data_IF_855853672452
#
_entry.id   IF_855853672452
#
_cell.length_a   1.000
_cell.length_b   1.000
_cell.length_c   1.000
_cell.angle_alpha   90.00
_cell.angle_beta   90.00
_cell.angle_gamma   90.00
#
_symmetry.space_group_name_H-M   'P 1'
#
loop_
_entity.id
_entity.type
_entity.pdbx_description
1 polymer ?
#
# COMPACT_ATOMS: atom_id res chain seq x y z
N UNK A 1 -3.67 -21.53 -6.12
CA UNK A 1 -2.97 -20.54 -5.43
C UNK A 1 -1.55 -21.40 -4.53
N UNK A 2 -0.84 -21.03 -4.95
CA UNK A 2 0.59 -21.88 -4.11
C UNK A 2 0.49 -21.69 -2.51
N UNK A 3 0.96 -22.58 -2.18
CA UNK A 3 0.95 -22.95 -0.39
C UNK A 3 2.26 -23.44 0.00
N UNK A 4 2.75 -22.20 0.67
CA UNK A 4 4.10 -22.39 1.58
C UNK A 4 3.71 -22.38 2.86
N UNK A 5 3.85 -24.03 2.81
CA UNK A 5 4.23 -24.78 4.23
C UNK A 5 5.74 -24.67 5.18
N UNK A 6 5.35 -24.22 6.29
CA UNK A 6 5.91 -23.75 6.98
C UNK A 6 6.99 -24.56 6.93
N UNK A 7 7.42 -25.99 7.17
CA UNK A 7 8.41 -26.57 6.87
C UNK A 7 8.69 -26.95 6.04
N UNK A 8 8.98 -26.46 4.75
CA UNK A 8 9.65 -25.88 3.61
C UNK A 8 10.29 -24.14 4.10
N UNK A 9 10.62 -24.07 4.78
CA UNK A 9 11.32 -22.45 5.63
C UNK A 9 11.95 -23.19 6.30
N UNK A 10 13.27 -22.40 6.01
CA UNK A 10 14.65 -22.62 6.32
C UNK A 10 15.31 -21.37 7.29
N UNK A 11 15.01 -21.18 8.53
CA UNK A 11 15.23 -19.77 8.71
C UNK A 11 16.78 -19.98 9.46
N UNK A 12 17.80 -18.91 9.28
CA UNK A 12 19.14 -19.09 10.21
C UNK A 12 20.21 -19.84 9.25
N UNK A 13 19.89 -19.88 8.02
CA UNK A 13 20.91 -20.63 7.08
C UNK A 13 22.31 -19.85 6.91
N UNK A 14 23.57 -20.63 6.61
CA UNK A 14 24.27 -19.91 6.15
C UNK A 14 25.14 -20.46 4.65
N UNK A 15 25.76 -19.87 4.00
CA UNK A 15 26.13 -19.82 3.13
C UNK A 15 27.42 -18.92 2.54
N UNK A 16 28.89 -19.58 2.18
CA UNK A 16 29.90 -18.64 1.36
C UNK A 16 29.68 -18.08 0.94
N UNK A 17 29.16 -18.34 -0.13
CA UNK A 17 28.97 -17.88 -1.77
C UNK A 17 27.45 -18.24 -2.53
N UNK A 18 27.21 -17.74 -3.64
CA UNK A 18 25.40 -17.99 -3.79
C UNK A 18 25.31 -19.48 -4.29
N UNK A 19 26.67 -19.40 -4.99
CA UNK A 19 26.36 -21.45 -5.47
C UNK A 19 26.08 -22.42 -4.59
N UNK A 20 26.94 -22.21 -3.28
CA UNK A 20 26.50 -23.07 -1.79
C UNK A 20 25.42 -23.18 -1.77
N UNK A 21 24.84 -21.57 -1.55
CA UNK A 21 23.38 -21.14 -1.33
C UNK A 21 21.81 -21.94 -2.30
N UNK A 22 22.66 -21.93 -4.15
CA UNK A 22 21.25 -22.38 -4.04
C UNK A 22 21.59 -24.28 -4.20
N UNK A 23 22.61 -24.48 -3.71
CA UNK A 23 22.90 -26.52 -3.79
C UNK A 23 22.22 -26.39 -2.56
N UNK A 24 22.27 -25.86 -1.80
CA UNK A 24 21.38 -25.81 -0.41
C UNK A 24 19.67 -26.02 -0.50
N UNK A 25 19.43 -25.11 -1.34
CA UNK A 25 17.89 -25.05 -2.03
C UNK A 25 17.66 -25.92 -2.96
N UNK A 26 18.43 -26.61 -4.14
CA UNK A 26 17.88 -27.72 -4.75
C UNK A 26 18.38 -29.21 -4.36
N UNK A 27 19.02 -29.19 -2.97
CA UNK A 27 19.08 -30.04 -1.87
C UNK A 27 18.35 -30.51 -1.40
N UNK A 28 16.84 -29.44 -0.84
CA UNK A 28 15.67 -29.71 -0.12
C UNK A 28 14.70 -29.55 -0.75
N UNK A 29 14.40 -29.09 -2.38
CA UNK A 29 13.88 -29.67 -3.11
C UNK A 29 14.00 -31.14 -3.52
N UNK A 30 15.31 -31.34 -3.67
CA UNK A 30 14.89 -33.15 -3.76
C UNK A 30 14.54 -33.87 -2.57
N UNK A 31 15.18 -33.27 -1.26
CA UNK A 31 14.63 -34.00 -0.02
C UNK A 31 13.29 -33.83 0.13
N UNK A 32 12.40 -32.90 -0.83
CA UNK A 32 10.93 -32.94 -0.17
C UNK A 32 9.90 -33.94 -1.48
N UNK A 33 10.97 -34.24 -2.46
CA UNK A 33 10.78 -35.18 -3.77
C UNK A 33 10.10 -34.10 -4.81
N UNK A 34 10.55 -32.97 -4.97
CA UNK A 34 9.87 -32.25 -6.16
C UNK A 34 10.39 -32.40 -7.49
N UNK A 35 11.82 -32.88 -7.05
CA UNK A 35 12.47 -32.59 -8.48
C UNK A 35 13.84 -34.09 -8.15
N UNK A 36 13.90 -34.60 -9.20
CA UNK A 36 14.97 -36.01 -8.82
C UNK A 36 16.34 -35.24 -8.76
N UNK A 37 17.39 -36.28 -8.54
CA UNK A 37 18.82 -35.67 -8.73
C UNK A 37 19.25 -35.12 -10.24
N UNK A 38 20.11 -34.22 -10.43
CA UNK A 38 20.54 -33.66 -11.32
C UNK A 38 19.72 -32.27 -11.65
N UNK A 39 18.67 -32.12 -11.12
CA UNK A 39 18.52 -30.64 -11.02
C UNK A 39 19.48 -29.28 -10.72
N UNK A 40 19.53 -29.46 -9.62
CA UNK A 40 21.00 -28.66 -8.99
C UNK A 40 21.50 -27.62 -10.06
N UNK A 41 21.95 -28.55 -11.51
CA UNK A 41 22.95 -28.14 -12.35
C UNK A 41 21.79 -27.05 -13.29
N UNK A 42 20.51 -27.57 -13.09
CA UNK A 42 20.13 -26.99 -14.11
C UNK A 42 20.21 -25.37 -13.71
N UNK A 43 19.77 -24.90 -11.95
CA UNK A 43 19.52 -24.25 -11.44
C UNK A 43 21.21 -22.90 -11.27
N UNK A 44 21.91 -23.87 -11.17
CA UNK A 44 22.86 -22.93 -11.37
C UNK A 44 23.78 -23.03 -12.88
N UNK A 45 23.34 -23.52 -13.79
CA UNK A 45 23.41 -23.30 -15.40
C UNK A 45 22.58 -22.21 -15.34
N UNK A 46 21.28 -21.87 -15.39
CA UNK A 46 20.37 -20.80 -15.07
C UNK A 46 20.79 -19.13 -13.99
N UNK A 47 21.47 -19.62 -13.56
CA UNK A 47 22.12 -18.56 -13.00
C UNK A 47 23.54 -17.96 -13.50
N UNK A 48 23.85 -18.83 -14.26
CA UNK A 48 25.26 -18.24 -15.04
C UNK A 48 24.77 -17.42 -16.82
N UNK A 49 23.32 -17.74 -16.87
CA UNK A 49 23.08 -16.71 -17.72
C UNK A 49 22.41 -15.17 -17.42
N UNK A 50 21.69 -14.87 -16.65
CA UNK A 50 21.66 -13.83 -16.07
C UNK A 50 21.56 -14.32 -14.24
N UNK A 51 21.66 -13.60 -13.60
CA UNK A 51 21.22 -12.93 -11.77
C UNK A 51 20.11 -13.32 -12.04
N UNK A 52 19.52 -14.44 -10.88
CA UNK A 52 18.11 -14.50 -10.41
C UNK A 52 18.00 -13.65 -9.05
N UNK A 53 18.65 -12.70 -8.80
CA UNK A 53 18.19 -12.25 -7.78
C UNK A 53 17.31 -11.07 -8.61
N UNK A 54 16.28 -10.76 -7.73
CA UNK A 54 14.84 -9.65 -7.78
C UNK A 54 14.83 -8.18 -7.36
N UNK A 55 15.53 -7.92 -6.41
CA UNK A 55 15.28 -6.88 -5.36
C UNK A 55 15.41 -7.11 -4.40
N UNK A 56 15.21 -5.99 -3.27
CA UNK A 56 14.61 -6.16 -1.80
C UNK A 56 15.47 -7.40 -1.26
N UNK A 57 16.49 -7.68 -1.58
CA UNK A 57 17.09 -9.03 -0.80
C UNK A 57 16.98 -10.22 -0.94
N UNK A 58 16.40 -10.70 -2.07
CA UNK A 58 15.34 -11.40 -2.62
C UNK A 58 16.09 -12.40 -3.52
N UNK A 59 16.38 -13.38 -3.87
CA UNK A 59 16.84 -14.29 -5.10
C UNK A 59 16.09 -15.65 -5.20
N UNK A 60 15.60 -16.03 -6.75
CA UNK A 60 14.99 -16.77 -6.56
C UNK A 60 15.12 -17.67 -7.99
N UNK A 61 16.03 -18.62 -7.40
CA UNK A 61 16.88 -19.97 -7.90
C UNK A 61 16.28 -20.95 -8.54
N UNK A 62 16.02 -21.40 -9.69
CA UNK A 62 15.47 -22.05 -10.76
C UNK A 62 15.71 -22.92 -11.78
N UNK A 63 15.54 -23.62 -12.16
CA UNK A 63 15.86 -24.70 -13.25
C UNK A 63 16.00 -24.24 -14.41
N UNK A 64 16.71 -24.44 -15.39
CA UNK A 64 16.59 -23.93 -16.97
C UNK A 64 15.39 -24.97 -18.00
N UNK A 65 15.10 -25.12 -18.81
CA UNK A 65 14.14 -25.55 -20.01
C UNK A 65 14.47 -27.14 -19.69
N UNK A 66 15.77 -26.93 -19.64
CA UNK A 66 16.19 -28.44 -20.13
C UNK A 66 16.76 -29.60 -18.83
N UNK A 67 16.20 -28.83 -18.09
CA UNK A 67 16.22 -29.75 -16.53
C UNK A 67 14.84 -29.72 -15.76
N UNK A 68 13.71 -29.78 -16.63
CA UNK A 68 12.61 -29.76 -16.84
C UNK A 68 11.66 -30.89 -16.34
N UNK A 69 12.02 -32.27 -17.51
CA UNK A 69 11.49 -33.70 -16.87
C UNK A 69 12.34 -33.72 -15.53
N UNK A 70 12.94 -33.09 -15.15
CA UNK A 70 13.56 -33.35 -13.71
C UNK A 70 12.53 -33.04 -12.31
N UNK A 71 11.88 -32.30 -12.56
CA UNK A 71 10.64 -32.03 -11.66
C UNK A 71 9.70 -33.35 -11.66
N UNK A 72 9.11 -33.36 -10.61
CA UNK A 72 8.53 -34.65 -10.31
C UNK A 72 7.41 -33.79 -10.07
N UNK A 73 7.11 -32.94 -8.93
CA UNK A 73 5.69 -32.13 -9.01
C UNK A 73 6.60 -30.90 -8.78
N UNK A 74 5.08 -29.58 -8.67
CA UNK A 74 5.88 -28.34 -8.26
C UNK A 74 6.25 -28.10 -6.89
N UNK A 75 6.89 -27.15 -6.39
CA UNK A 75 6.92 -27.09 -5.42
C UNK A 75 8.50 -25.68 -4.89
N UNK A 76 8.60 -25.65 -3.96
CA UNK A 76 9.18 -24.58 -3.17
C UNK A 76 9.70 -24.60 -2.11
N UNK A 77 11.22 -24.14 -2.12
CA UNK A 77 12.05 -24.02 -0.43
C UNK A 77 12.40 -22.91 -0.27
N UNK A 78 12.60 -22.20 0.35
CA UNK A 78 12.94 -20.81 1.21
C UNK A 78 13.53 -20.72 1.92
N UNK A 79 15.13 -20.27 1.77
CA UNK A 79 15.63 -20.16 2.83
C UNK A 79 16.64 -18.85 3.18
N UNK A 80 16.59 -18.81 4.11
CA UNK A 80 16.91 -17.08 4.99
C UNK A 80 18.40 -17.23 4.91
N UNK A 81 19.22 -16.12 4.84
CA UNK A 81 20.51 -16.23 5.17
C UNK A 81 20.88 -14.90 6.07
N UNK A 82 20.84 -14.93 7.22
CA UNK A 82 20.47 -13.56 8.04
C UNK A 82 21.91 -12.76 7.60
N UNK A 83 23.03 -13.52 7.58
CA UNK A 83 24.29 -12.32 7.51
C UNK A 83 24.43 -11.77 5.67
N UNK A 84 23.35 -12.32 4.78
CA UNK A 84 23.43 -12.03 3.60
C UNK A 84 24.44 -12.89 3.08
N UNK A 85 23.92 -13.32 1.45
CA UNK A 85 24.72 -13.71 0.20
C UNK A 85 24.68 -12.79 -0.86
N UNK A 86 26.30 -12.01 -1.03
CA UNK A 86 26.53 -11.70 -2.53
C UNK A 86 26.21 -12.17 -3.74
N UNK A 87 25.05 -11.85 -4.65
CA UNK A 87 24.24 -12.47 -5.36
C UNK A 87 24.96 -11.82 -7.23
N UNK A 88 25.63 -10.84 -6.49
CA UNK A 88 25.90 -10.34 -8.04
C UNK A 88 26.27 -8.51 -7.89
N UNK A 89 26.54 -7.74 -9.17
CA UNK A 89 26.47 -6.51 -9.15
C UNK A 89 26.46 -5.85 -8.07
N UNK A 90 26.94 -5.48 -7.10
CA UNK A 90 26.72 -5.13 -5.23
C UNK A 90 25.18 -5.60 -4.66
N UNK A 91 24.78 -6.60 -4.91
CA UNK A 91 23.36 -6.86 -4.66
C UNK A 91 23.77 -8.08 -3.32
N UNK A 92 23.05 -8.15 -2.66
CA UNK A 92 23.11 -9.02 -1.43
C UNK A 92 21.67 -9.95 -1.42
N UNK A 93 21.48 -11.16 -1.39
CA UNK A 93 19.74 -11.89 -1.34
C UNK A 93 20.15 -12.13 0.26
N UNK A 94 19.28 -11.73 0.96
CA UNK A 94 18.72 -12.37 2.50
C UNK A 94 17.61 -13.42 2.47
N UNK A 95 17.02 -13.58 1.79
CA UNK A 95 15.83 -15.09 0.83
C UNK A 95 16.36 -15.30 -0.41
N UNK A 96 16.65 -16.84 -0.26
CA UNK A 96 16.22 -17.33 -1.51
C UNK A 96 15.21 -18.19 -1.70
N UNK A 97 14.66 -18.49 -2.81
CA UNK A 97 13.16 -19.10 -2.85
C UNK A 97 13.55 -20.25 -4.30
N UNK A 98 13.64 -21.34 -3.56
CA UNK A 98 14.23 -21.79 -4.65
C UNK A 98 12.77 -22.57 -5.34
N UNK A 99 12.61 -22.67 -6.63
CA UNK A 99 11.50 -22.89 -7.41
C UNK A 99 11.39 -24.39 -8.13
N UNK A 100 10.96 -25.20 -8.37
CA UNK A 100 10.42 -26.37 -8.82
C UNK A 100 9.08 -26.22 -9.65
N UNK A 101 9.02 -25.99 -11.09
CA UNK A 101 8.01 -26.17 -11.97
C UNK A 101 7.84 -26.37 -12.99
N UNK A 102 6.72 -27.51 -13.73
CA UNK A 102 6.99 -27.88 -15.26
C UNK A 102 6.34 -26.70 -16.46
N UNK A 103 6.08 -25.61 -15.47
CA UNK A 103 5.23 -24.45 -16.31
C UNK A 103 6.10 -23.12 -16.06
N UNK A 104 5.17 -22.33 -16.45
CA UNK A 104 5.65 -20.76 -16.03
C UNK A 104 5.00 -20.48 -14.94
N UNK A 105 5.12 -21.36 -13.94
CA UNK A 105 4.05 -20.71 -12.12
C UNK A 105 5.26 -20.49 -11.41
N UNK A 106 6.65 -19.83 -11.86
CA UNK A 106 7.56 -19.49 -11.59
C UNK A 106 7.12 -17.61 -11.65
N UNK A 107 6.45 -17.64 -12.91
CA UNK A 107 5.73 -16.30 -12.76
C UNK A 107 4.62 -16.49 -12.30
N UNK A 108 3.54 -16.49 -11.66
CA UNK A 108 2.86 -16.81 -10.80
C UNK A 108 3.20 -16.29 -9.10
N UNK A 109 4.39 -17.15 -8.99
CA UNK A 109 5.14 -16.52 -7.99
C UNK A 109 6.00 -15.31 -7.70
N UNK A 110 6.04 -14.95 -8.66
CA UNK A 110 6.36 -13.27 -9.05
C UNK A 110 5.37 -12.35 -9.34
N UNK A 111 4.15 -12.76 -9.81
CA UNK A 111 3.10 -11.83 -9.55
C UNK A 111 3.02 -11.80 -7.66
N UNK A 112 3.18 -12.92 -7.07
CA UNK A 112 2.88 -12.70 -5.52
C UNK A 112 3.70 -12.28 -5.14
N UNK A 113 4.81 -11.83 -5.43
CA UNK A 113 5.92 -10.94 -4.64
C UNK A 113 6.23 -9.71 -5.05
N UNK A 114 5.35 -9.29 -6.05
CA UNK A 114 5.44 -7.72 -6.69
C UNK A 114 5.01 -7.10 -5.49
N UNK A 115 4.40 -6.87 -4.58
CA UNK A 115 4.25 -6.46 -3.30
C UNK A 115 5.15 -6.40 -2.41
N UNK A 116 6.05 -7.52 -2.09
CA UNK A 116 6.84 -7.34 -1.32
C UNK A 116 8.78 -6.82 -1.79
N UNK A 117 8.60 -6.52 -3.43
CA UNK A 117 9.72 -6.26 -4.14
C UNK A 117 9.51 -4.98 -4.38
N UNK A 118 8.10 -4.34 -3.80
CA UNK A 118 8.33 -2.44 -4.10
C UNK A 118 8.21 -2.16 -2.89
N UNK A 119 8.65 -2.86 -1.44
CA UNK A 119 8.96 -2.16 -0.55
C UNK A 119 10.47 -2.45 0.21
N UNK A 120 10.88 -1.05 0.14
CA UNK A 120 12.50 -1.24 0.65
C UNK A 120 12.57 -1.32 2.07
N UNK A 121 11.56 -1.26 3.11
CA UNK A 121 11.46 -1.90 4.38
C UNK A 121 11.56 -3.32 4.43
N UNK A 122 11.16 -3.64 3.56
CA UNK A 122 11.24 -5.68 3.62
C UNK A 122 12.67 -5.97 4.11
N UNK A 123 13.70 -5.60 3.17
CA UNK A 123 14.67 -6.36 3.36
C UNK A 123 15.40 -6.21 4.20
N UNK A 124 15.32 -5.32 5.37
CA UNK A 124 15.50 -5.51 7.01
C UNK A 124 14.87 -6.50 7.59
N UNK A 125 13.68 -6.58 7.47
CA UNK A 125 12.66 -7.35 7.60
C UNK A 125 12.73 -9.11 7.82
N UNK A 126 13.49 -9.26 6.03
CA UNK A 126 13.74 -10.42 6.12
C UNK A 126 14.59 -11.44 7.03
N UNK A 127 16.09 -10.68 7.40
CA UNK A 127 17.29 -10.99 8.18
C UNK A 127 17.27 -11.43 9.54
N UNK A 128 15.65 -10.99 10.11
CA UNK A 128 15.02 -11.69 11.54
C UNK A 128 13.62 -12.20 11.75
N UNK A 129 13.26 -12.51 10.13
CA UNK A 129 12.03 -13.10 10.36
C UNK A 129 12.17 -14.36 10.57
N UNK A 130 10.91 -14.58 11.52
CA UNK A 130 10.38 -15.86 11.93
C UNK A 130 10.22 -17.07 10.51
N UNK A 131 9.79 -18.19 10.83
CA UNK A 131 9.36 -18.44 9.62
C UNK A 131 8.15 -18.76 9.19
N UNK A 132 7.45 -18.44 10.28
CA UNK A 132 5.91 -17.97 10.30
C UNK A 132 5.54 -16.27 9.57
N UNK A 133 6.81 -15.76 9.81
CA UNK A 133 6.92 -13.98 9.55
C UNK A 133 7.33 -13.72 8.06
N UNK A 134 8.11 -14.74 7.80
CA UNK A 134 8.83 -15.25 6.31
C UNK A 134 7.25 -15.55 5.60
N UNK A 135 6.80 -16.72 6.05
CA UNK A 135 5.45 -17.09 5.21
C UNK A 135 4.75 -16.10 4.69
N UNK A 136 3.89 -15.63 6.13
CA UNK A 136 3.34 -14.25 6.08
C UNK A 136 3.38 -13.44 4.65
N UNK A 137 5.24 -13.12 5.23
CA UNK A 137 5.77 -11.85 4.16
C UNK A 137 5.83 -12.67 2.57
N UNK A 138 5.49 -13.45 2.52
CA UNK A 138 6.02 -13.95 0.91
C UNK A 138 4.82 -14.14 0.40
N UNK A 139 3.75 -14.83 1.23
CA UNK A 139 2.39 -15.15 0.68
C UNK A 139 1.06 -14.02 0.51
N UNK A 140 1.59 -12.35 0.65
CA UNK A 140 1.04 -11.80 0.98
C UNK A 140 0.09 -11.31 2.32
N UNK A 141 -0.31 -12.72 3.32
CA UNK A 141 -0.71 -12.35 3.93
C UNK A 141 -0.23 -11.46 5.12
N UNK A 142 1.26 -11.18 5.26
CA UNK A 142 1.52 -9.93 5.49
C UNK A 142 1.45 -8.62 4.79
N UNK A 143 0.07 -8.69 4.14
CA UNK A 143 -0.35 -7.23 3.91
C UNK A 143 -1.07 -6.60 4.93
N UNK A 144 -0.62 -6.60 6.26
CA UNK A 144 -0.45 -5.57 7.30
C UNK A 144 -1.53 -6.06 8.08
N UNK A 145 -1.20 -5.72 9.39
CA UNK A 145 -2.38 -5.57 10.52
C UNK A 145 -3.05 -4.11 9.49
N UNK A 146 -4.06 -4.14 9.00
CA UNK A 146 -4.26 -2.71 8.13
C UNK A 146 -4.65 -2.26 8.77
N UNK A 147 -3.84 -0.98 8.99
CA UNK A 147 -4.09 0.54 9.61
C UNK A 147 -5.35 0.36 8.46
N UNK A 148 -6.58 0.91 9.18
CA UNK A 148 -8.00 0.98 8.18
C UNK A 148 -7.74 2.71 8.66
N UNK A 149 -8.29 3.39 7.72
CA UNK A 149 -8.35 4.70 7.34
C UNK A 149 -8.29 4.69 5.97
N UNK A 150 -9.64 5.06 5.35
CA UNK A 150 -9.65 5.39 3.72
C UNK A 150 -11.33 6.35 3.60
N UNK A 151 -11.83 6.86 2.44
CA UNK A 151 -12.75 7.36 2.83
C UNK A 151 -14.37 6.34 3.09
N UNK A 152 -14.35 5.48 3.13
CA UNK A 152 -15.24 4.45 3.42
C UNK A 152 -15.84 4.53 5.09
N UNK A 153 -14.63 4.91 5.71
CA UNK A 153 -14.46 4.79 6.85
C UNK A 153 -15.14 6.89 7.22
N UNK A 154 -15.10 7.74 6.22
CA UNK A 154 -15.28 8.74 6.55
C UNK A 154 -17.04 8.93 6.25
N UNK A 155 -17.86 9.83 7.17
CA UNK A 155 -19.28 9.89 6.83
C UNK A 155 -19.25 11.49 6.84
N UNK A 156 -20.18 12.11 5.68
CA UNK A 156 -19.91 13.76 6.37
C UNK A 156 -21.85 13.81 6.32
N UNK A 157 -21.76 15.20 6.70
CA UNK A 157 -23.35 15.74 6.29
C UNK A 157 -24.52 14.91 7.23
N UNK A 158 -23.66 14.08 8.19
CA UNK A 158 -24.93 13.07 9.23
C UNK A 158 -26.06 14.02 9.69
N UNK A 159 -27.34 13.59 9.21
CA UNK A 159 -28.47 14.15 10.01
C UNK A 159 -28.64 13.71 11.81
N UNK A 160 -27.34 14.20 12.56
CA UNK A 160 -27.52 13.96 14.08
C UNK A 160 -27.93 15.53 15.02
N UNK A 161 -28.09 14.88 16.26
CA UNK A 161 -28.05 16.59 16.94
C UNK A 161 -27.54 16.24 18.83
N UNK A 162 -26.96 14.78 18.21
CA UNK A 162 -26.12 14.74 19.46
C UNK A 162 -24.54 13.38 19.53
N UNK A 163 -23.95 13.20 20.19
CA UNK A 163 -22.77 12.85 20.34
C UNK A 163 -23.21 11.16 19.92
N UNK A 164 -23.86 10.45 20.29
CA UNK A 164 -24.31 9.01 20.85
C UNK A 164 -24.72 8.50 19.17
N UNK A 165 -25.54 9.56 18.53
CA UNK A 165 -25.52 9.43 17.48
C UNK A 165 -24.29 9.21 16.26
N UNK A 166 -23.68 10.07 16.37
CA UNK A 166 -22.09 9.90 15.39
C UNK A 166 -20.90 8.65 16.33
N UNK A 167 -21.09 8.25 17.35
CA UNK A 167 -20.58 7.46 17.97
C UNK A 167 -21.06 5.88 17.42
N UNK A 168 -22.06 6.09 17.26
CA UNK A 168 -23.20 4.42 16.65
C UNK A 168 -22.44 4.29 15.50
N UNK A 169 -22.69 5.51 14.70
CA UNK A 169 -21.97 5.68 13.17
C UNK A 169 -20.56 5.00 13.01
N UNK A 170 -19.96 5.78 13.98
CA UNK A 170 -18.45 5.44 13.58
C UNK A 170 -17.96 3.98 14.49
N UNK A 171 -18.80 3.67 15.23
CA UNK A 171 -18.44 2.05 15.77
C UNK A 171 -18.98 1.24 14.60
N UNK A 172 -19.97 1.56 14.25
CA UNK A 172 -21.08 0.40 13.36
C UNK A 172 -19.60 0.24 12.24
N UNK A 173 -19.14 1.52 11.59
CA UNK A 173 -18.76 1.51 10.74
C UNK A 173 -17.19 0.61 10.76
N UNK A 174 -16.72 0.71 11.93
CA UNK A 174 -14.98 0.09 12.02
C UNK A 174 -15.50 -1.77 12.13
N UNK A 175 -16.67 -1.54 13.20
CA UNK A 175 -17.07 -3.11 12.67
C UNK A 175 -17.57 -3.71 11.90
N UNK A 176 -18.19 -2.84 10.51
CA UNK A 176 -18.15 -3.56 9.64
C UNK A 176 -17.02 -3.55 8.62
N UNK A 177 -16.31 -3.05 9.12
CA UNK A 177 -14.46 -2.94 8.53
C UNK A 177 -13.95 -4.35 9.04
N UNK A 178 -14.42 -4.55 10.12
CA UNK A 178 -13.80 -5.42 10.47
C UNK A 178 -12.75 -5.24 11.28
N UNK A 179 -12.43 -3.76 11.95
CA UNK A 179 -11.32 -3.56 12.89
C UNK A 179 -11.52 -3.92 14.56
N UNK A 180 -12.95 -3.75 14.69
CA UNK A 180 -13.63 -4.04 16.14
C UNK A 180 -14.86 -4.85 16.11
N UNK A 181 -14.83 -5.80 17.69
CA UNK A 181 -15.59 -6.48 17.85
C UNK A 181 -17.09 -5.40 18.35
N UNK A 182 -18.30 -6.88 19.29
CA UNK A 182 -18.94 -5.59 19.50
C UNK A 182 -18.93 -5.20 20.89
N UNK A 183 -17.79 -5.60 21.57
CA UNK A 183 -17.46 -4.61 23.03
C UNK A 183 -16.61 -3.21 22.96
N UNK A 184 -15.87 -3.27 21.95
CA UNK A 184 -15.91 -1.93 21.52
C UNK A 184 -17.13 -0.90 21.22
N UNK A 185 -18.12 -1.05 20.02
CA UNK A 185 -19.47 -0.75 20.19
C UNK A 185 -20.10 -0.19 21.43
N UNK A 186 -20.46 -1.47 22.18
CA UNK A 186 -20.76 -1.30 23.51
C UNK A 186 -20.54 -0.13 24.26
N UNK A 187 -18.78 0.07 24.11
CA UNK A 187 -18.30 0.52 25.38
C UNK A 187 -18.02 1.84 24.84
N UNK A 188 -17.76 2.53 23.27
CA UNK A 188 -18.10 3.29 22.91
C UNK A 188 -18.88 4.23 22.97
N UNK A 189 -20.27 3.70 22.76
CA UNK A 189 -21.25 4.19 22.65
C UNK A 189 -21.24 4.48 24.04
N UNK A 190 -21.53 3.92 25.11
CA UNK A 190 -21.52 4.23 26.95
C UNK A 190 -20.59 4.98 27.46
N UNK A 191 -19.46 5.78 26.78
CA UNK A 191 -18.84 6.57 26.87
C UNK A 191 -18.79 7.76 26.65
N UNK A 192 -18.35 8.79 27.21
CA UNK A 192 -18.12 10.46 26.99
C UNK A 192 -17.31 10.83 26.22
N UNK A 193 -17.32 10.88 24.68
CA UNK A 193 -16.14 11.21 24.30
C UNK A 193 -15.31 12.92 24.66
N UNK A 194 -14.52 12.64 24.46
CA UNK A 194 -12.84 13.62 25.18
C UNK A 194 -13.13 14.98 23.62
N UNK A 195 -13.49 16.33 24.20
CA UNK A 195 -13.73 17.35 23.52
C UNK A 195 -12.10 18.05 22.77
N UNK A 196 -12.22 18.34 21.80
CA UNK A 196 -10.51 18.49 21.39
C UNK A 196 -10.81 20.46 21.34
N UNK A 197 -11.91 20.87 21.02
CA UNK A 197 -11.84 22.16 20.60
C UNK A 197 -12.61 22.33 19.35
N UNK A 198 -12.66 23.72 18.92
CA UNK A 198 -13.52 23.94 17.50
C UNK A 198 -14.24 23.22 16.84
N UNK A 199 -15.30 22.09 17.63
CA UNK A 199 -16.31 21.42 17.49
C UNK A 199 -16.05 20.05 16.84
N UNK A 200 -14.46 19.55 17.36
CA UNK A 200 -14.55 18.17 17.38
C UNK A 200 -14.14 17.57 18.77
N UNK A 201 -14.55 16.48 18.48
CA UNK A 201 -14.54 15.40 19.53
C UNK A 201 -13.55 13.89 19.11
N UNK A 202 -13.64 13.18 20.20
CA UNK A 202 -12.49 12.16 20.07
C UNK A 202 -13.10 11.15 20.67
N UNK A 203 -13.23 9.35 20.44
CA UNK A 203 -13.86 8.64 21.24
C UNK A 203 -12.45 7.58 21.19
N UNK A 204 -12.51 6.60 21.72
CA UNK A 204 -11.61 5.63 21.59
C UNK A 204 -11.93 4.54 23.04
N UNK A 205 -11.47 3.29 22.49
CA UNK A 205 -12.25 2.16 23.82
C UNK A 205 -10.70 1.40 23.89
N UNK A 206 -10.54 0.99 25.04
CA UNK A 206 -9.72 -0.08 25.29
C UNK A 206 -10.10 -1.75 24.93
N UNK A 207 -11.41 -1.73 24.68
CA UNK A 207 -12.01 -2.98 24.53
C UNK A 207 -12.05 -3.55 23.36
N UNK A 208 -12.24 -4.79 23.20
CA UNK A 208 -12.55 -5.00 21.21
C UNK A 208 -11.86 -4.05 20.32
N UNK A 209 -10.51 -3.84 20.07
CA UNK A 209 -10.02 -3.32 19.08
C UNK A 209 -9.36 -4.69 18.51
N UNK A 210 -9.58 -5.47 17.39
CA UNK A 210 -9.14 -6.16 16.34
C UNK A 210 -8.11 -5.70 15.56
N UNK A 211 -8.31 -4.64 15.17
CA UNK A 211 -7.07 -4.28 14.31
C UNK A 211 -6.70 -2.42 14.22
N UNK A 212 -6.21 -1.85 14.67
CA UNK A 212 -5.79 -0.15 13.90
C UNK A 212 -6.82 0.07 13.55
N UNK A 213 -7.71 1.52 13.47
CA UNK A 213 -8.30 2.25 12.53
C UNK A 213 -9.10 3.45 12.74
N UNK A 214 -9.59 4.33 12.23
CA UNK A 214 -9.95 5.59 12.48
C UNK A 214 -11.52 5.64 11.74
N UNK A 215 -12.40 5.77 12.00
CA UNK A 215 -13.45 6.44 11.70
C UNK A 215 -14.16 7.61 11.73
N UNK A 216 -14.77 8.47 11.27
CA UNK A 216 -15.05 10.02 11.28
C UNK A 216 -16.29 10.17 10.87
N UNK A 217 -17.65 10.65 11.29
CA UNK A 217 -18.37 11.56 11.27
C UNK A 217 -18.57 12.75 11.53
N UNK A 218 -19.11 13.85 10.96
CA UNK A 218 -19.39 15.23 10.54
C UNK A 218 -20.75 15.00 10.69
N UNK A 219 -21.33 16.20 11.27
CA UNK A 219 -23.09 16.40 11.27
C UNK A 219 -23.00 17.58 10.38
N UNK A 220 -24.11 17.40 9.61
CA UNK A 220 -25.07 18.42 8.86
C UNK A 220 -24.85 19.95 9.27
N UNK A 221 -25.33 19.86 10.87
CA UNK A 221 -25.25 20.62 11.37
C UNK A 221 -25.12 21.17 12.95
N UNK A 222 -23.67 21.69 13.37
CA UNK A 222 -23.28 21.81 14.34
C UNK A 222 -23.98 21.81 15.52
N UNK A 223 -23.93 21.23 16.46
CA UNK A 223 -25.08 21.36 17.83
C UNK A 223 -24.59 21.06 19.18
N UNK A 224 -25.60 21.55 20.05
CA UNK A 224 -24.50 22.24 21.51
C UNK A 224 -24.53 20.38 21.83
N UNK A 225 -23.34 20.32 22.63
CA UNK A 225 -22.98 19.59 23.90
C UNK A 225 -22.29 19.41 24.95
N UNK A 226 -23.26 19.94 25.98
CA UNK A 226 -22.93 19.77 27.39
C UNK A 226 -22.58 21.38 27.44
N UNK A 227 -22.92 22.19 26.36
CA UNK A 227 -22.37 23.83 26.85
C UNK A 227 -21.47 24.11 25.56
N UNK A 228 -20.83 23.06 24.42
CA UNK A 228 -19.46 23.10 23.60
C UNK A 228 -20.20 22.70 22.16
N UNK A 229 -19.62 23.40 21.51
CA UNK A 229 -20.16 23.27 20.12
C UNK A 229 -19.33 21.60 20.05
N UNK A 230 -20.44 20.45 19.32
CA UNK A 230 -20.26 19.67 18.41
C UNK A 230 -20.10 19.15 16.65
N UNK A 231 -19.42 19.22 16.27
CA UNK A 231 -19.87 19.30 15.01
C UNK A 231 -19.27 17.84 14.23
N UNK A 232 -17.88 17.32 14.47
CA UNK A 232 -17.08 16.37 13.74
C UNK A 232 -16.85 15.07 15.20
N UNK A 233 -17.08 14.30 15.15
CA UNK A 233 -16.59 13.01 15.95
C UNK A 233 -15.46 12.34 15.05
N UNK A 234 -14.38 12.01 16.26
CA UNK A 234 -13.15 10.59 15.07
C UNK A 234 -13.62 9.67 16.36
N UNK A 235 -13.48 8.78 15.67
CA UNK A 235 -13.24 7.30 16.70
C UNK A 235 -12.61 6.92 16.50
N UNK A 236 -11.55 6.02 17.18
CA UNK A 236 -10.14 5.39 17.53
C UNK A 236 -10.24 3.83 18.24
N UNK A 237 -9.97 3.10 17.19
CA UNK A 237 -9.37 1.44 17.52
C UNK A 237 -7.91 1.53 17.20
N UNK A 238 -7.49 1.36 18.20
CA UNK A 238 -5.95 1.29 18.30
C UNK A 238 -4.99 -0.23 19.10
N UNK A 239 -4.74 -1.02 18.15
CA UNK A 239 -3.45 -2.03 17.81
C UNK A 239 -2.01 -2.09 18.51
N UNK A 240 -1.46 -1.04 17.62
CA UNK A 240 -0.20 -0.23 17.63
C UNK A 240 -0.30 0.97 17.79
N UNK A 241 0.48 2.03 17.20
CA UNK A 241 0.95 3.51 16.76
C UNK A 241 0.26 3.94 16.07
N UNK A 242 0.03 3.40 14.71
CA UNK A 242 -0.53 4.29 13.30
C UNK A 242 -1.88 5.35 13.41
N UNK A 243 -2.43 4.92 13.98
CA UNK A 243 -3.72 5.83 14.55
C UNK A 243 -3.42 7.35 15.66
N UNK A 244 -2.09 7.62 15.56
CA UNK A 244 -1.27 8.59 16.19
C UNK A 244 -0.67 9.27 15.29
N UNK A 245 -0.53 9.07 13.56
CA UNK A 245 -0.11 9.65 13.09
C UNK A 245 -1.32 10.49 12.86
N UNK A 246 -2.84 9.85 12.44
CA UNK A 246 -3.90 10.39 12.38
C UNK A 246 -4.01 11.65 12.97
N UNK A 247 -3.85 11.39 14.62
CA UNK A 247 -3.91 12.16 15.74
C UNK A 247 -2.78 13.38 15.14
N UNK A 248 -1.84 13.05 15.28
CA UNK A 248 -0.83 14.07 14.63
C UNK A 248 -1.02 14.69 13.84
N UNK A 249 -1.42 15.04 13.06
CA UNK A 249 -2.66 15.48 11.62
C UNK A 249 -3.87 16.68 12.08
N UNK A 250 -4.22 15.99 13.22
CA UNK A 250 -5.32 16.62 13.73
C UNK A 250 -4.59 17.08 14.66
N UNK A 251 -3.82 16.68 15.22
CA UNK A 251 -3.06 18.20 16.24
C UNK A 251 -2.83 19.40 16.01
N UNK A 252 -2.19 19.25 14.87
CA UNK A 252 -1.28 20.30 14.00
C UNK A 252 -2.81 20.95 13.47
N UNK A 253 -3.18 20.75 13.25
CA UNK A 253 -4.39 21.40 12.83
C UNK A 253 -5.04 22.25 13.68
N UNK A 254 -5.41 21.71 15.01
CA UNK A 254 -6.18 22.21 15.71
C UNK A 254 -5.44 23.13 16.88
N UNK A 255 -3.99 23.08 16.73
CA UNK A 255 -3.36 23.98 17.45
C UNK A 255 -3.02 25.17 16.49
N UNK A 256 -2.95 25.24 15.04
CA UNK A 256 -3.17 26.46 14.17
C UNK A 256 -4.50 26.96 13.87
N UNK A 257 -5.75 26.40 14.91
CA UNK A 257 -6.73 27.12 14.37
C UNK A 257 -7.49 26.65 13.42
N UNK A 258 -7.10 25.55 12.44
CA UNK A 258 -7.78 25.00 11.55
C UNK A 258 -8.63 24.31 10.99
N UNK A 259 -9.57 23.84 12.26
CA UNK A 259 -10.64 23.04 12.35
C UNK A 259 -11.35 23.22 11.21
N UNK A 260 -11.87 24.60 11.01
CA UNK A 260 -12.72 24.66 9.47
C UNK A 260 -12.21 24.02 8.80
N UNK A 261 -11.42 23.84 8.30
CA UNK A 261 -10.61 22.68 6.91
C UNK A 261 -11.32 21.59 7.21
N UNK A 262 -11.20 20.98 8.08
CA UNK A 262 -11.87 19.60 8.12
C UNK A 262 -13.11 19.71 8.14
N UNK A 263 -13.80 20.60 8.85
CA UNK A 263 -15.19 21.14 8.82
C UNK A 263 -15.97 21.41 7.33
N UNK A 264 -15.40 21.77 6.70
CA UNK A 264 -15.87 22.27 4.58
C UNK A 264 -15.41 21.27 3.67
N UNK A 265 -14.16 20.05 4.43
CA UNK A 265 -13.77 19.30 3.11
C UNK A 265 -14.81 18.37 3.44
N UNK A 266 -14.74 17.70 1.50
CA UNK A 266 -15.16 16.46 1.25
C UNK A 266 -14.47 15.08 1.78
N UNK A 267 -15.00 13.97 1.73
CA UNK A 267 -14.25 12.62 2.53
C UNK A 267 -13.08 12.80 2.07
N UNK A 268 -12.73 13.13 0.68
CA UNK A 268 -11.15 12.98 0.13
C UNK A 268 -10.50 13.88 0.60
N UNK A 269 -11.10 15.01 1.35
CA UNK A 269 -10.24 16.25 1.58
C UNK A 269 -9.92 16.08 2.90
N UNK A 270 -10.48 15.37 3.95
CA UNK A 270 -10.85 15.36 5.38
C UNK A 270 -9.52 14.04 5.29
N UNK A 271 -9.65 13.38 4.40
CA UNK A 271 -8.72 11.87 4.08
C UNK A 271 -7.38 12.58 4.13
N UNK A 272 -7.23 13.42 3.19
CA UNK A 272 -5.75 13.94 2.41
C UNK A 272 -5.05 14.74 4.01
N UNK A 273 -6.12 15.45 4.24
CA UNK A 273 -5.67 16.74 5.70
C UNK A 273 -4.97 15.53 6.89
N UNK A 274 -5.30 14.75 7.09
CA UNK A 274 -4.90 13.60 7.99
C UNK A 274 -4.11 12.48 7.90
N UNK A 275 -3.83 12.71 6.58
CA UNK A 275 -2.90 11.47 6.28
C UNK A 275 -1.65 12.12 5.09
N UNK A 276 -1.43 13.50 5.54
CA UNK A 276 -0.11 14.19 4.69
C UNK A 276 -0.13 15.23 5.20
N UNK A 277 1.14 15.40 5.20
CA UNK A 277 1.85 17.16 6.16
C UNK A 277 1.27 17.83 4.92
N UNK A 278 0.05 18.64 4.81
CA UNK A 278 0.01 19.95 4.28
C UNK A 278 0.90 20.75 4.73
N UNK A 279 1.83 21.27 4.05
CA UNK A 279 3.03 21.98 4.26
C UNK A 279 2.69 23.19 4.13
N UNK A 280 2.88 24.41 5.42
CA UNK A 280 2.11 25.58 5.58
C UNK A 280 2.06 26.25 4.56
N UNK A 281 2.19 26.70 3.17
CA UNK A 281 2.22 27.91 2.34
C UNK A 281 1.67 27.43 0.90
N UNK A 282 1.84 25.77 0.57
CA UNK A 282 1.29 25.41 -0.81
C UNK A 282 -0.47 26.04 -0.97
N UNK A 283 -0.62 26.71 -2.24
CA UNK A 283 -1.74 26.93 -2.82
C UNK A 283 -2.12 25.21 -3.43
N UNK A 284 -2.30 24.68 -2.71
CA UNK A 284 -3.68 23.52 -2.86
C UNK A 284 -4.31 23.51 -4.34
N UNK A 285 -4.00 23.09 -5.51
CA UNK A 285 -4.71 23.74 -6.56
C UNK A 285 -5.27 22.35 -7.55
N UNK A 286 -6.44 22.42 -7.99
CA UNK A 286 -6.99 21.09 -8.26
C UNK A 286 -7.16 21.65 -10.14
N UNK A 287 -7.09 20.46 -10.66
CA UNK A 287 -7.41 20.82 -12.09
C UNK A 287 -8.21 19.67 -12.86
N UNK A 288 -9.09 19.42 -13.49
CA UNK A 288 -9.66 18.42 -14.17
C UNK A 288 -9.59 18.38 -15.57
N UNK A 289 -9.34 17.39 -15.76
CA UNK A 289 -8.44 17.42 -17.73
C UNK A 289 -9.37 15.96 -17.75
N UNK A 290 -10.26 15.65 -19.15
CA UNK A 290 -10.29 14.27 -20.11
C UNK A 290 -10.04 13.99 -21.01
N UNK A 291 -9.52 12.71 -20.72
CA UNK A 291 -8.41 12.18 -21.76
C UNK A 291 -9.20 11.76 -22.55
N UNK A 292 -8.42 11.93 -24.09
CA UNK A 292 -9.12 12.19 -25.75
C UNK A 292 -8.29 10.92 -25.78
N UNK A 293 -6.82 10.09 -25.81
CA UNK A 293 -6.66 9.20 -26.19
C UNK A 293 -7.11 8.21 -26.48
N UNK A 294 -6.82 7.80 -27.82
CA UNK A 294 -7.77 6.23 -28.10
C UNK A 294 -7.95 4.97 -27.06
N UNK A 295 -6.71 4.86 -26.61
CA UNK A 295 -6.63 3.36 -25.85
C UNK A 295 -6.13 4.22 -24.35
N UNK A 296 -6.44 5.05 -23.93
CA UNK A 296 -6.73 5.76 -22.72
C UNK A 296 -5.44 5.95 -21.76
N UNK A 297 -4.74 6.15 -20.66
CA UNK A 297 -3.67 6.44 -20.66
C UNK A 297 -2.63 5.00 -20.00
N UNK A 298 -2.32 4.26 -21.40
CA UNK A 298 -1.18 3.12 -21.15
C UNK A 298 0.13 3.37 -21.34
N UNK A 299 1.28 2.66 -21.15
CA UNK A 299 2.09 3.20 -20.74
C UNK A 299 3.15 4.23 -21.21
N UNK A 300 2.59 4.28 -22.68
CA UNK A 300 2.98 5.55 -23.98
C UNK A 300 2.82 6.54 -23.34
N UNK A 301 1.00 7.43 -23.33
CA UNK A 301 0.93 8.78 -22.68
C UNK A 301 1.10 8.96 -21.51
N UNK A 302 1.03 7.77 -20.79
CA UNK A 302 1.34 7.60 -19.25
C UNK A 302 2.75 8.27 -19.24
N UNK A 303 3.33 7.43 -19.69
CA UNK A 303 5.02 7.72 -19.31
C UNK A 303 4.99 9.66 -19.95
N UNK A 304 4.54 9.51 -21.08
CA UNK A 304 4.11 11.07 -21.20
C UNK A 304 4.17 12.20 -20.34
N UNK A 305 2.76 11.62 -19.31
CA UNK A 305 2.73 12.75 -18.77
C UNK A 305 3.32 12.87 -17.32
N UNK A 306 3.57 11.36 -17.13
CA UNK A 306 5.16 11.41 -15.79
C UNK A 306 6.12 11.97 -16.15
N UNK A 307 6.69 12.17 -17.06
CA UNK A 307 7.90 12.96 -17.11
C UNK A 307 7.69 14.33 -17.31
N UNK A 308 6.51 15.09 -17.64
CA UNK A 308 5.66 16.20 -17.69
C UNK A 308 6.02 16.36 -15.73
N UNK A 309 5.25 15.56 -15.11
CA UNK A 309 4.66 15.92 -13.59
C UNK A 309 6.15 15.47 -12.86
N UNK A 310 7.57 15.17 -13.30
CA UNK A 310 8.95 14.76 -12.97
C UNK A 310 9.27 16.14 -13.02
N UNK A 311 9.29 17.05 -13.51
CA UNK A 311 9.67 18.52 -13.93
C UNK A 311 9.87 19.76 -13.11
N UNK A 312 8.71 19.41 -12.00
CA UNK A 312 8.17 20.09 -10.91
C UNK A 312 8.27 19.49 -9.74
N UNK A 313 8.95 20.27 -8.19
CA UNK A 313 8.98 19.98 -7.27
C UNK A 313 7.48 19.83 -6.61
N UNK A 314 6.37 20.31 -7.06
CA UNK A 314 5.11 20.55 -6.31
C UNK A 314 4.94 18.67 -6.30
N UNK A 315 4.25 18.45 -4.82
CA UNK A 315 3.49 17.19 -4.76
C UNK A 315 2.01 17.24 -5.98
N UNK A 316 1.82 16.18 -6.71
CA UNK A 316 0.80 15.84 -7.95
C UNK A 316 0.20 14.75 -7.55
N UNK A 317 -0.89 14.45 -6.95
CA UNK A 317 -1.87 13.14 -7.67
C UNK A 317 -2.54 12.97 -8.18
N UNK A 318 -3.42 11.99 -8.85
CA UNK A 318 -4.17 11.53 -9.88
C UNK A 318 -4.91 11.14 -9.15
N UNK A 319 -6.50 11.49 -9.82
CA UNK A 319 -7.87 10.53 -8.94
C UNK A 319 -8.62 10.53 -10.75
N UNK A 320 -8.82 9.20 -11.03
CA UNK A 320 -9.70 8.63 -11.41
C UNK A 320 -11.36 9.02 -11.42
N UNK A 321 -11.67 10.27 -11.72
CA UNK A 321 -13.24 10.39 -11.38
C UNK A 321 -14.40 9.39 -11.72
N UNK A 322 -14.15 9.15 -12.96
CA UNK A 322 -15.03 7.91 -13.60
C UNK A 322 -14.81 6.61 -13.10
N UNK A 323 -13.30 6.26 -12.31
CA UNK A 323 -13.07 4.86 -11.78
C UNK A 323 -13.25 4.74 -10.26
N UNK A 324 -12.04 4.23 -9.79
CA UNK A 324 -11.84 3.76 -8.22
C UNK A 324 -12.07 4.45 -7.18
N UNK A 325 -11.92 6.19 -7.70
CA UNK A 325 -11.86 7.23 -7.02
C UNK A 325 -10.89 7.29 -6.17
N UNK A 326 -9.63 6.32 -6.17
CA UNK A 326 -8.26 6.29 -5.46
C UNK A 326 -7.53 7.27 -6.00
N UNK A 327 -6.68 8.32 -5.30
CA UNK A 327 -5.64 8.87 -5.99
C UNK A 327 -4.25 7.84 -5.68
N UNK A 328 -3.43 8.69 -7.08
CA UNK A 328 -2.51 7.89 -7.28
C UNK A 328 -1.12 9.13 -7.35
N UNK A 329 -0.16 8.79 -7.06
CA UNK A 329 1.41 9.48 -7.55
C UNK A 329 1.31 9.54 -8.39
N UNK A 330 1.63 11.15 -8.66
CA UNK A 330 1.04 11.41 -10.80
C UNK A 330 2.69 11.23 -11.39
N UNK A 331 3.70 10.94 -10.42
CA UNK A 331 4.77 11.03 -11.03
C UNK A 331 5.41 9.62 -10.93
N UNK A 332 4.35 8.62 -10.84
CA UNK A 332 4.50 7.00 -10.23
C UNK A 332 3.52 6.21 -11.91
N UNK A 333 4.52 6.24 -12.79
CA UNK A 333 4.14 5.73 -14.39
C UNK A 333 3.21 4.83 -14.01
N UNK A 334 3.60 3.61 -13.23
CA UNK A 334 2.96 2.29 -13.08
C UNK A 334 1.33 2.97 -11.73
N UNK A 335 1.81 3.38 -10.77
CA UNK A 335 0.51 4.21 -10.44
C UNK A 335 -0.69 4.52 -11.09
N UNK A 336 -0.35 5.60 -12.01
CA UNK A 336 -0.95 6.66 -13.11
C UNK A 336 -1.51 5.19 -14.08
N UNK A 337 -0.86 4.12 -14.42
CA UNK A 337 -1.25 3.22 -15.51
C UNK A 337 -2.59 2.49 -14.54
N UNK A 338 -2.13 2.07 -13.59
CA UNK A 338 -3.32 1.04 -12.66
C UNK A 338 -4.65 1.79 -12.35
N UNK A 339 -4.76 3.32 -12.77
CA UNK A 339 -6.04 3.80 -12.11
C UNK A 339 -6.98 3.20 -13.56
N UNK A 340 -6.45 2.78 -14.66
CA UNK A 340 -6.90 2.22 -15.30
C UNK A 340 -8.07 3.10 -16.58
N UNK A 341 -7.42 4.01 -16.74
CA UNK A 341 -8.18 5.24 -17.43
C UNK A 341 -8.26 4.69 -18.84
N UNK A 342 -9.58 5.43 -19.61
CA UNK A 342 -9.87 5.22 -20.65
C UNK A 342 -10.67 6.17 -21.28
N UNK A 343 -10.53 6.89 -22.66
CA UNK A 343 -11.21 7.47 -23.59
C UNK A 343 -12.07 7.95 -23.17
N UNK A 344 -12.14 9.24 -22.72
CA UNK A 344 -13.36 9.90 -21.96
C UNK A 344 -13.52 10.26 -20.64
N UNK A 345 -12.56 9.59 -20.00
CA UNK A 345 -12.47 9.44 -18.26
C UNK A 345 -11.98 10.68 -17.94
N UNK A 346 -12.69 11.37 -16.73
CA UNK A 346 -12.08 12.62 -16.44
C UNK A 346 -10.96 12.19 -14.91
N UNK A 347 -10.17 12.95 -14.97
CA UNK A 347 -8.79 12.80 -14.46
C UNK A 347 -8.80 14.07 -13.61
N UNK A 348 -8.71 13.97 -11.76
CA UNK A 348 -8.57 15.27 -11.13
C UNK A 348 -7.14 14.92 -10.72
N UNK A 349 -6.42 16.29 -10.63
CA UNK A 349 -4.88 16.70 -10.67
C UNK A 349 -4.95 17.18 -9.38
N UNK A 350 -4.33 16.97 -8.58
CA UNK A 350 -4.17 18.04 -7.02
C UNK A 350 -2.74 18.11 -6.62
N UNK A 351 -2.35 19.13 -6.87
CA UNK A 351 -0.59 19.86 -6.58
C UNK A 351 -0.68 20.59 -6.26
N UNK A 352 0.42 20.33 -4.97
CA UNK A 352 0.53 21.11 -3.73
C UNK A 352 2.28 21.27 -3.89
N UNK A 353 2.49 22.60 -3.61
CA UNK A 353 4.01 23.69 -3.68
C UNK A 353 3.80 24.96 -4.57
N UNK A 354 5.27 25.35 -4.79
CA UNK A 354 5.25 26.68 -4.92
C UNK A 354 5.24 26.73 -6.43
N UNK A 355 5.46 25.69 -7.02
CA UNK A 355 5.32 25.58 -8.99
C UNK A 355 3.81 24.68 -9.19
N UNK A 356 2.88 24.99 -8.40
CA UNK A 356 1.50 23.70 -8.24
C UNK A 356 0.91 24.10 -9.49
N UNK A 357 0.60 25.90 -9.86
CA UNK A 357 -0.02 26.48 -10.51
C UNK A 357 0.42 26.13 -12.41
N UNK A 358 1.61 26.28 -12.22
CA UNK A 358 3.02 26.30 -13.42
C UNK A 358 2.70 24.67 -13.77
N UNK A 359 2.29 23.98 -12.90
CA UNK A 359 2.19 21.91 -12.99
C UNK A 359 0.88 21.87 -13.47
N UNK A 360 0.02 22.47 -13.47
CA UNK A 360 -0.95 21.79 -13.65
C UNK A 360 -1.34 22.46 -15.01
N UNK A 361 -1.00 23.94 -15.44
CA UNK A 361 -0.81 24.30 -16.57
C UNK A 361 0.38 23.35 -17.76
N UNK A 362 1.14 23.14 -17.36
CA UNK A 362 1.88 22.10 -18.21
C UNK A 362 1.30 20.78 -18.60
N UNK A 363 0.60 20.53 -17.46
CA UNK A 363 -0.23 18.96 -17.65
C UNK A 363 -1.21 19.24 -18.65
N UNK A 364 -2.32 20.57 -18.33
CA UNK A 364 -3.19 20.76 -19.09
C UNK A 364 -2.78 20.72 -20.85
N UNK A 365 -1.36 21.32 -20.65
CA UNK A 365 -0.95 20.85 -22.53
C UNK A 365 -0.54 19.93 -22.86
N UNK A 366 0.04 19.31 -22.20
CA UNK A 366 0.21 17.51 -22.10
C UNK A 366 -0.93 17.16 -22.65
N UNK A 367 -2.04 16.88 -22.30
CA UNK A 367 -2.80 16.68 -22.03
C UNK A 367 -3.79 16.50 -23.91
N UNK A 368 -3.94 17.64 -23.65
CA UNK A 368 -4.58 19.06 -24.67
C UNK A 368 -3.54 18.72 -25.96
N UNK A 369 -2.33 18.09 -26.19
CA UNK A 369 -1.31 17.72 -26.99
C UNK A 369 -1.36 16.24 -27.25
N UNK A 370 -2.24 15.34 -26.47
CA UNK A 370 -2.42 13.97 -26.87
C UNK A 370 -1.34 13.06 -25.99
N UNK A 371 -0.40 13.34 -25.44
CA UNK A 371 0.41 12.79 -24.14
C UNK A 371 1.40 12.58 -25.44
N UNK A 372 1.84 12.84 -26.63
CA UNK A 372 2.56 12.02 -27.10
C UNK A 372 2.33 11.37 -28.40
N UNK A 373 1.15 11.33 -28.31
CA UNK A 373 0.33 10.60 -29.13
C UNK A 373 -0.27 11.17 -30.38
N UNK A 374 -0.22 12.77 -30.49
CA UNK A 374 -0.83 13.95 -31.07
C UNK A 374 -2.24 14.18 -30.96
N UNK A 375 -2.60 15.32 -30.73
CA UNK A 375 -4.17 15.54 -30.54
C UNK A 375 -5.02 14.52 -31.73
N UNK A 376 -6.14 13.92 -31.07
CA UNK A 376 -6.97 13.23 -32.02
C UNK A 376 -8.00 14.18 -32.31
#
# INVERSE_FOLDING_TARGET
MFQLELQAIHTGASAQNKEEAIRQVAAALTAAGNVTEGYVNGMLAREQQTSTFLGNGIAIPHGTTDTRDLVLKTGVQVFQFPQGIAWGDDQTAYVAIGIAAKSDEHLALLRQLTHVLSDDSVAEQLKTASAEDLRALLMGEKQAAEFSFDTALITLDVAASDLITLQAMNAGRLQSAGVVDASYVADVVSASPLNLGQGIWLSDSSLGNLRSGVAISRAAHPFDHQGESAAMLISVSATDERPLEVLGYLSALLQQGKADRLLKADAAGVYALLTSEVDEQADVLTAEFTIRNEHGLHARPGTALVSVIKQFNSEITVTNLDGSGKPANGRSLMKVVALGVKKGHRLRFTASGDDAQQALNAIEEAISSGLGEGAA
#
